data_IF_257849802193
#
_entry.id   IF_257849802193
#
_cell.length_a   1.000
_cell.length_b   1.000
_cell.length_c   1.000
_cell.angle_alpha   90.00
_cell.angle_beta   90.00
_cell.angle_gamma   90.00
#
_symmetry.space_group_name_H-M   'P 1'
#
loop_
_entity.id
_entity.type
_entity.pdbx_description
1 polymer ?
#
# COMPACT_ATOMS: atom_id res chain seq x y z
N UNK A 1 -3.54 49.67 4.83
CA UNK A 1 -3.58 49.02 5.99
C UNK A 1 -2.09 49.38 7.03
N UNK A 2 -2.69 48.92 8.27
CA UNK A 2 -1.20 49.90 8.92
C UNK A 2 -0.21 48.61 9.74
N UNK A 3 0.76 48.22 9.35
CA UNK A 3 1.48 47.22 9.91
C UNK A 3 2.11 47.65 10.98
N UNK A 4 0.67 46.98 12.13
CA UNK A 4 1.43 47.09 13.55
C UNK A 4 2.53 46.39 13.97
N UNK A 5 2.52 46.38 14.88
CA UNK A 5 3.92 46.19 15.78
C UNK A 5 3.61 44.63 15.96
N UNK A 6 2.54 44.28 15.67
CA UNK A 6 2.45 42.38 15.96
C UNK A 6 1.94 41.78 14.42
N UNK A 7 3.30 42.09 13.27
CA UNK A 7 3.32 42.04 12.21
C UNK A 7 4.75 41.10 11.98
N UNK A 8 4.35 39.75 11.41
CA UNK A 8 5.81 38.62 11.12
C UNK A 8 6.60 39.05 10.78
N UNK A 9 6.29 39.89 9.49
CA UNK A 9 7.46 40.91 8.58
C UNK A 9 8.13 41.62 9.50
N UNK A 10 7.25 42.18 10.65
CA UNK A 10 8.78 43.45 11.48
C UNK A 10 9.46 42.95 11.83
N UNK A 11 9.09 41.46 12.82
CA UNK A 11 9.95 40.54 13.49
C UNK A 11 10.60 40.17 12.73
N UNK A 12 10.92 39.17 11.54
CA UNK A 12 11.89 39.23 10.47
C UNK A 12 12.66 39.88 10.10
N UNK A 13 12.39 41.33 9.41
CA UNK A 13 13.08 42.69 9.55
C UNK A 13 13.86 42.83 10.61
N UNK A 14 13.67 43.23 12.23
CA UNK A 14 13.85 43.12 13.26
C UNK A 14 15.24 42.02 13.73
N UNK A 15 15.19 40.68 12.90
CA UNK A 15 15.95 39.53 13.30
C UNK A 15 15.47 39.14 14.69
N UNK A 16 14.32 39.09 14.89
CA UNK A 16 13.68 38.16 15.86
C UNK A 16 14.20 37.07 15.65
N UNK A 17 13.96 36.49 14.92
CA UNK A 17 13.68 34.96 14.86
C UNK A 17 14.83 34.21 15.11
N UNK A 18 16.12 34.90 14.47
CA UNK A 18 17.10 34.52 14.63
C UNK A 18 18.07 34.59 16.25
N UNK A 19 17.44 36.45 17.06
CA UNK A 19 17.75 36.19 18.49
C UNK A 19 16.99 35.56 19.16
N UNK A 20 15.73 34.89 18.83
CA UNK A 20 14.92 34.23 20.03
C UNK A 20 15.35 32.78 19.45
N UNK A 21 16.08 32.49 18.77
CA UNK A 21 16.21 30.96 17.93
C UNK A 21 15.19 30.00 17.90
N UNK A 22 14.31 31.06 17.00
CA UNK A 22 12.45 29.97 16.69
C UNK A 22 13.24 28.90 15.80
N UNK A 23 12.07 27.95 15.76
CA UNK A 23 12.49 26.69 14.73
C UNK A 23 12.18 27.13 13.56
N UNK A 24 12.50 26.01 12.70
CA UNK A 24 11.69 25.89 11.32
C UNK A 24 10.19 26.28 11.34
N UNK A 25 9.92 24.82 11.92
CA UNK A 25 8.22 25.11 12.59
C UNK A 25 7.70 26.20 12.48
N UNK A 26 8.20 26.75 13.82
CA UNK A 26 8.06 28.21 14.69
C UNK A 26 7.58 29.24 13.84
N UNK A 27 8.57 29.58 13.06
CA UNK A 27 8.40 30.14 11.71
C UNK A 27 7.28 30.32 10.60
N UNK A 28 7.27 28.77 10.36
CA UNK A 28 6.14 28.38 9.41
C UNK A 28 4.24 29.15 9.73
N UNK A 29 4.50 28.68 10.99
CA UNK A 29 3.33 28.84 11.59
C UNK A 29 2.83 30.65 12.12
N UNK A 30 4.23 31.47 11.94
CA UNK A 30 4.19 32.77 12.46
C UNK A 30 3.93 33.61 10.88
N UNK A 31 4.53 32.60 10.22
CA UNK A 31 4.15 33.41 9.00
C UNK A 31 2.47 32.82 8.53
N UNK A 32 2.21 31.94 8.93
CA UNK A 32 0.65 31.52 8.69
C UNK A 32 -0.56 32.58 8.88
N UNK A 33 0.12 32.78 10.20
CA UNK A 33 -0.80 33.37 11.48
C UNK A 33 -0.82 35.34 10.16
N UNK A 34 0.61 35.67 9.46
CA UNK A 34 0.02 36.40 9.09
C UNK A 34 -0.33 36.62 7.70
N UNK A 35 -0.28 35.39 7.02
CA UNK A 35 -1.18 35.22 5.55
C UNK A 35 -2.33 35.24 6.00
N UNK A 36 -2.79 34.84 7.31
CA UNK A 36 -4.12 34.86 7.60
C UNK A 36 -4.75 36.43 8.42
N UNK A 37 -4.49 37.01 8.77
CA UNK A 37 -4.00 38.42 8.60
C UNK A 37 -4.03 39.18 7.54
N UNK A 38 -3.37 38.93 6.92
CA UNK A 38 -3.65 39.45 5.78
C UNK A 38 -4.69 38.55 4.41
N UNK A 39 -5.72 37.71 4.78
CA UNK A 39 -7.02 37.05 4.04
C UNK A 39 -5.97 36.26 2.67
N UNK A 40 -4.36 36.02 2.81
CA UNK A 40 -4.35 34.73 1.75
C UNK A 40 -4.63 33.06 2.18
N UNK A 41 -4.97 33.33 3.54
CA UNK A 41 -5.04 31.76 3.83
C UNK A 41 -6.67 31.90 4.89
N UNK A 42 -7.57 31.07 5.45
CA UNK A 42 -8.34 30.78 6.09
C UNK A 42 -7.96 30.19 7.50
N UNK A 43 -8.78 30.43 8.07
CA UNK A 43 -8.75 29.63 10.16
C UNK A 43 -8.79 28.28 10.10
N UNK A 44 -9.21 27.76 8.80
CA UNK A 44 -9.02 26.28 8.63
C UNK A 44 -8.34 25.83 8.23
N UNK A 45 -7.08 26.33 7.53
CA UNK A 45 -5.97 25.90 6.84
C UNK A 45 -4.98 26.06 8.08
N UNK A 46 -4.81 27.00 8.75
CA UNK A 46 -3.71 27.13 9.73
C UNK A 46 -4.36 26.39 10.69
N UNK A 47 -5.82 25.92 11.29
CA UNK A 47 -6.16 24.71 11.93
C UNK A 47 -5.28 23.35 11.42
N UNK A 48 -5.44 23.25 10.42
CA UNK A 48 -5.07 21.89 9.59
C UNK A 48 -3.52 21.65 9.25
N UNK A 49 -2.88 23.03 9.26
CA UNK A 49 -1.44 23.01 9.40
C UNK A 49 -1.03 22.36 10.55
N UNK A 50 -1.55 22.82 11.91
CA UNK A 50 -1.37 22.38 13.27
C UNK A 50 -1.85 21.04 13.67
N UNK A 51 -3.20 20.61 13.24
CA UNK A 51 -3.39 19.60 13.40
C UNK A 51 -3.05 18.26 13.26
N UNK A 52 -2.50 18.63 11.59
CA UNK A 52 -1.88 17.15 11.19
C UNK A 52 -0.68 17.06 10.80
N UNK A 53 0.46 18.34 11.76
CA UNK A 53 1.61 17.95 12.03
C UNK A 53 1.88 18.01 13.62
N UNK A 54 2.33 16.81 14.50
CA UNK A 54 2.58 16.93 15.55
C UNK A 54 3.70 17.69 16.25
N UNK A 55 4.50 18.20 15.23
CA UNK A 55 6.15 18.66 15.30
C UNK A 55 6.19 20.36 15.40
N UNK A 56 4.85 20.65 14.99
CA UNK A 56 4.50 22.18 14.49
C UNK A 56 3.67 22.66 15.87
N UNK A 57 2.60 21.82 16.30
CA UNK A 57 2.08 22.03 17.87
C UNK A 57 3.20 22.35 18.91
N UNK A 58 3.97 21.22 19.00
CA UNK A 58 5.02 20.89 19.85
C UNK A 58 6.26 22.05 19.54
N UNK A 59 6.43 22.96 18.86
CA UNK A 59 7.15 23.70 18.04
C UNK A 59 6.54 25.64 18.79
N UNK A 60 5.01 25.52 18.90
CA UNK A 60 4.49 26.43 19.02
C UNK A 60 4.75 26.87 20.68
N UNK A 61 4.48 25.31 21.62
CA UNK A 61 4.44 25.28 22.87
C UNK A 61 6.35 25.45 23.42
N UNK A 62 6.90 25.12 22.85
CA UNK A 62 8.76 24.89 23.38
C UNK A 62 8.68 26.36 23.69
N UNK A 63 8.47 27.28 22.02
CA UNK A 63 8.70 28.71 21.91
C UNK A 63 8.16 29.96 22.94
N UNK A 64 6.75 29.39 23.06
CA UNK A 64 5.96 29.52 24.21
C UNK A 64 6.99 30.05 25.28
N UNK A 65 7.02 28.60 25.89
CA UNK A 65 7.96 27.99 27.32
C UNK A 65 9.36 28.90 26.81
N UNK A 66 10.22 29.03 25.93
CA UNK A 66 11.32 29.75 25.70
C UNK A 66 11.46 31.57 26.20
N UNK A 67 10.30 31.78 25.29
CA UNK A 67 9.92 33.16 25.55
C UNK A 67 9.64 33.46 26.73
N UNK A 68 9.30 32.80 27.88
CA UNK A 68 8.74 32.90 29.40
C UNK A 68 9.84 32.91 30.08
N UNK A 69 10.60 31.73 29.92
CA UNK A 69 11.94 31.59 30.32
C UNK A 69 12.97 32.86 30.12
N UNK A 70 12.90 33.46 28.58
CA UNK A 70 13.48 34.33 28.42
C UNK A 70 13.14 35.50 29.31
N UNK A 71 12.23 36.20 29.02
CA UNK A 71 11.77 37.15 29.75
C UNK A 71 11.88 36.98 31.75
N UNK A 72 11.92 35.64 32.13
CA UNK A 72 12.52 35.56 33.46
C UNK A 72 13.90 35.81 33.60
N UNK A 73 14.62 35.60 32.81
CA UNK A 73 15.82 35.72 32.93
C UNK A 73 16.98 37.01 32.17
N UNK A 74 16.45 37.39 31.50
CA UNK A 74 16.73 38.65 30.83
C UNK A 74 15.81 39.48 30.78
N UNK A 75 15.58 41.12 31.32
CA UNK A 75 14.61 42.09 31.34
C UNK A 75 14.61 42.63 29.79
N UNK A 76 15.70 42.40 29.11
CA UNK A 76 15.58 42.59 27.85
C UNK A 76 14.67 41.77 26.81
N UNK A 77 14.04 42.62 25.30
CA UNK A 77 13.25 42.07 24.77
C UNK A 77 11.70 41.57 25.62
N UNK A 78 11.71 41.86 26.46
CA UNK A 78 10.14 41.18 27.12
C UNK A 78 8.95 41.84 26.03
N UNK A 79 9.04 42.63 25.71
CA UNK A 79 7.93 43.10 24.79
C UNK A 79 7.95 42.40 23.63
N UNK A 80 9.15 42.24 22.91
CA UNK A 80 9.02 41.12 21.70
C UNK A 80 8.70 39.90 22.28
N UNK A 81 9.08 38.84 23.76
CA UNK A 81 8.67 38.00 23.81
C UNK A 81 7.08 37.93 23.95
N UNK A 82 6.56 38.64 25.25
CA UNK A 82 5.20 38.51 25.21
C UNK A 82 4.32 39.03 23.48
N UNK A 83 4.66 39.46 22.37
CA UNK A 83 3.94 39.52 21.69
C UNK A 83 4.16 38.13 20.59
N UNK A 84 5.60 37.64 20.44
CA UNK A 84 5.64 36.10 19.84
C UNK A 84 4.70 34.87 20.54
N UNK A 85 4.56 35.08 22.03
CA UNK A 85 3.46 34.57 22.92
C UNK A 85 2.08 34.53 22.55
N UNK A 86 2.06 35.93 22.27
CA UNK A 86 0.68 35.82 21.82
C UNK A 86 0.49 35.77 20.23
N UNK A 87 0.88 35.84 19.42
CA UNK A 87 1.11 34.89 18.02
C UNK A 87 0.84 33.99 18.52
N UNK A 88 1.69 32.72 19.13
CA UNK A 88 1.36 31.64 18.82
C UNK A 88 0.69 31.12 19.72
N UNK A 89 -0.37 31.67 20.97
CA UNK A 89 -1.44 31.55 21.29
C UNK A 89 -2.92 31.96 20.36
N UNK A 90 -2.58 32.60 19.76
CA UNK A 90 -3.62 33.03 18.61
C UNK A 90 -3.56 31.58 17.63
N UNK A 91 -2.25 31.08 17.56
CA UNK A 91 -2.05 30.12 16.49
C UNK A 91 -2.68 28.72 16.77
N UNK A 92 -2.56 28.40 18.24
CA UNK A 92 -2.93 27.54 19.39
C UNK A 92 -5.01 27.56 19.26
N UNK A 93 -5.20 29.12 19.31
CA UNK A 93 -6.21 29.15 19.46
C UNK A 93 -7.64 28.62 18.04
N UNK A 94 -6.79 29.10 17.15
CA UNK A 94 -7.28 29.49 15.64
C UNK A 94 -7.28 27.46 15.41
N UNK A 95 -6.27 26.62 15.73
CA UNK A 95 -6.41 25.32 15.82
C UNK A 95 -6.40 24.03 16.91
N UNK A 96 -7.82 25.46 18.08
CA UNK A 96 -8.17 24.39 18.77
C UNK A 96 -9.80 24.61 18.51
N UNK A 97 -10.17 25.85 17.72
CA UNK A 97 -11.60 25.84 17.06
C UNK A 97 -12.12 24.55 16.56
N UNK A 98 -13.29 23.75 16.89
CA UNK A 98 -13.94 22.81 15.92
C UNK A 98 -13.97 23.41 14.23
N UNK A 99 -13.15 22.41 13.90
CA UNK A 99 -13.22 22.39 11.93
C UNK A 99 -14.64 23.20 11.39
N UNK A 100 -14.80 23.75 10.59
CA UNK A 100 -16.31 24.11 10.17
C UNK A 100 -16.72 22.85 9.83
N UNK A 101 -18.24 22.33 9.78
CA UNK A 101 -18.48 21.02 9.89
C UNK A 101 -18.85 20.83 7.77
N UNK A 102 -18.66 21.68 7.38
CA UNK A 102 -18.22 21.47 6.02
C UNK A 102 -17.32 20.46 5.27
N UNK A 103 -17.47 19.60 5.31
CA UNK A 103 -16.97 17.94 5.03
C UNK A 103 -16.54 18.30 3.47
N UNK A 104 -15.39 18.16 3.18
CA UNK A 104 -14.73 18.41 1.80
C UNK A 104 -15.63 16.92 0.87
N UNK A 105 -16.91 17.75 0.27
CA UNK A 105 -17.43 17.20 -0.83
C UNK A 105 -17.17 16.24 -1.99
N UNK A 106 -16.21 15.21 -1.72
CA UNK A 106 -15.71 14.06 -2.45
C UNK A 106 -16.34 13.72 -3.06
N UNK A 107 -17.35 13.21 -2.65
CA UNK A 107 -18.66 13.05 -3.97
C UNK A 107 -19.23 13.48 -4.72
N UNK A 108 -19.08 15.15 -4.52
CA UNK A 108 -19.56 15.89 -5.70
C UNK A 108 -18.21 16.29 -6.98
N UNK A 109 -17.35 15.92 -6.58
CA UNK A 109 -15.90 15.52 -7.59
C UNK A 109 -16.43 15.22 -8.53
N UNK A 110 -15.74 15.22 -9.92
CA UNK A 110 -15.84 14.39 -10.61
C UNK A 110 -15.41 12.98 -10.70
N UNK A 111 -15.57 12.25 -11.42
CA UNK A 111 -14.93 10.40 -10.86
C UNK A 111 -13.34 10.65 -11.06
N UNK A 112 -13.06 11.20 -12.26
CA UNK A 112 -11.86 11.02 -12.79
C UNK A 112 -10.50 11.91 -11.94
N UNK A 113 -11.25 12.71 -11.16
CA UNK A 113 -10.57 13.69 -9.95
C UNK A 113 -10.69 13.21 -8.93
N UNK A 114 -11.50 12.24 -8.40
CA UNK A 114 -11.78 11.48 -7.31
C UNK A 114 -10.77 9.98 -7.51
N UNK A 115 -10.60 9.76 -8.56
CA UNK A 115 -9.29 8.62 -9.20
C UNK A 115 -8.34 8.92 -9.09
N UNK A 116 -8.24 10.32 -9.23
CA UNK A 116 -7.11 10.88 -8.70
C UNK A 116 -6.44 11.35 -7.38
N UNK A 117 -7.12 11.56 -6.64
CA UNK A 117 -7.09 11.73 -4.86
C UNK A 117 -7.07 10.48 -4.32
N UNK A 118 -7.66 9.82 -4.80
CA UNK A 118 -7.77 7.56 -4.55
C UNK A 118 -6.15 7.35 -4.92
N UNK A 119 -5.90 7.35 -6.06
CA UNK A 119 -3.85 7.08 -6.09
C UNK A 119 -3.21 7.70 -5.32
N UNK A 120 -3.30 9.12 -5.20
CA UNK A 120 -2.52 10.18 -4.23
C UNK A 120 -2.72 9.65 -2.85
N UNK A 121 -3.67 8.99 -2.71
CA UNK A 121 -3.83 8.25 -0.76
C UNK A 121 -2.89 6.95 -0.59
N UNK A 122 -3.06 6.20 -1.94
CA UNK A 122 -2.79 4.70 -1.87
C UNK A 122 -1.18 4.56 -2.17
N UNK A 123 -0.54 5.59 -3.48
CA UNK A 123 0.55 5.89 -3.70
C UNK A 123 1.49 6.47 -2.74
N UNK A 124 0.89 7.04 -1.43
CA UNK A 124 1.82 7.48 -0.03
C UNK A 124 2.21 6.39 0.92
N UNK A 125 1.85 5.13 0.26
CA UNK A 125 2.31 3.58 1.04
C UNK A 125 3.30 3.09 -0.12
N UNK A 126 3.72 2.34 0.91
CA UNK A 126 4.73 0.89 -0.03
C UNK A 126 3.77 0.54 -1.15
N UNK A 127 4.48 0.08 -2.52
CA UNK A 127 3.71 -0.50 -3.04
C UNK A 127 3.81 -2.06 -3.64
N UNK A 128 4.07 -3.13 -2.80
CA UNK A 128 4.24 -3.79 -2.72
C UNK A 128 3.69 -4.46 -1.10
N UNK A 129 3.03 -5.59 -0.56
CA UNK A 129 2.11 -5.55 0.69
C UNK A 129 1.81 -7.09 0.52
N UNK A 130 1.77 -7.24 1.80
CA UNK A 130 0.69 -8.49 2.18
C UNK A 130 -0.62 -8.18 2.83
N UNK A 131 -1.10 -9.04 2.49
CA UNK A 131 -2.58 -9.10 2.69
C UNK A 131 -2.82 -9.86 4.14
N UNK A 132 -3.39 -9.10 5.40
CA UNK A 132 -3.54 -9.87 6.66
C UNK A 132 -4.09 -10.86 6.33
N UNK A 133 -3.45 -12.36 7.17
CA UNK A 133 -4.21 -13.01 6.81
C UNK A 133 -6.47 -13.41 7.61
N UNK A 134 -7.12 -13.82 7.25
CA UNK A 134 -8.19 -14.04 7.50
C UNK A 134 -8.57 -14.55 8.35
N UNK A 135 -8.90 -14.35 9.75
CA UNK A 135 -8.95 -15.50 11.02
C UNK A 135 -9.42 -16.88 10.31
N UNK A 136 -10.91 -16.55 9.74
CA UNK A 136 -11.57 -17.76 9.49
C UNK A 136 -11.36 -18.61 8.32
N UNK A 137 -10.23 -17.94 7.92
CA UNK A 137 -9.82 -18.30 6.04
C UNK A 137 -8.11 -19.40 7.09
N UNK A 138 -7.73 -18.90 7.93
CA UNK A 138 -6.61 -19.71 8.42
C UNK A 138 -7.37 -21.06 8.97
N UNK A 139 -8.53 -21.48 9.60
CA UNK A 139 -9.16 -22.33 9.90
C UNK A 139 -9.37 -23.08 8.81
N UNK A 140 -9.92 -22.48 7.62
CA UNK A 140 -10.17 -23.93 6.63
C UNK A 140 -9.20 -23.70 5.89
N UNK A 141 -7.85 -23.16 6.00
CA UNK A 141 -7.01 -23.40 4.94
C UNK A 141 -5.35 -23.34 6.00
N UNK A 142 -5.42 -24.24 7.10
CA UNK A 142 -4.36 -24.25 7.69
C UNK A 142 -2.71 -24.52 6.86
N UNK A 143 -1.85 -23.75 7.22
CA UNK A 143 -0.45 -23.86 6.10
C UNK A 143 0.72 -23.68 7.43
N UNK A 144 2.02 -24.64 7.07
CA UNK A 144 2.89 -24.32 7.61
C UNK A 144 3.92 -24.78 7.08
N UNK A 145 3.55 -23.62 5.53
CA UNK A 145 4.42 -23.20 4.54
C UNK A 145 5.61 -22.22 5.52
N UNK A 146 7.05 -22.75 5.16
CA UNK A 146 7.85 -21.87 5.69
C UNK A 146 7.91 -20.98 4.43
N UNK A 147 7.71 -19.44 5.83
CA UNK A 147 7.64 -18.03 4.69
C UNK A 147 9.40 -17.48 4.91
N UNK A 148 10.17 -17.84 4.06
CA UNK A 148 11.39 -17.03 4.02
C UNK A 148 11.32 -15.10 3.37
N UNK A 149 10.71 -14.91 2.92
CA UNK A 149 10.46 -13.76 2.67
C UNK A 149 9.93 -12.71 3.67
N UNK A 150 9.39 -13.75 4.88
CA UNK A 150 8.64 -12.46 6.08
C UNK A 150 9.37 -11.25 6.40
N UNK A 151 10.56 -11.27 6.41
CA UNK A 151 11.57 -10.25 7.00
C UNK A 151 11.56 -8.74 5.39
N UNK A 152 11.19 -9.68 4.52
CA UNK A 152 11.38 -8.60 3.41
C UNK A 152 10.31 -7.60 2.73
N UNK A 153 8.75 -8.74 2.88
CA UNK A 153 7.04 -7.91 2.85
C UNK A 153 6.86 -8.16 3.72
N UNK A 154 6.42 -6.53 4.11
CA UNK A 154 5.31 -6.52 5.34
C UNK A 154 4.17 -7.04 5.40
N UNK A 155 3.38 -7.23 6.43
CA UNK A 155 1.76 -6.79 6.15
C UNK A 155 1.96 -5.28 5.70
N UNK A 156 0.29 -5.04 5.38
CA UNK A 156 -0.11 -3.77 5.41
C UNK A 156 -0.08 -2.50 6.38
N UNK A 157 0.46 -1.61 6.51
CA UNK A 157 0.53 -1.23 7.90
C UNK A 157 -0.65 -0.56 8.27
N UNK A 158 -0.97 -0.26 9.58
CA UNK A 158 -2.01 -0.23 10.32
C UNK A 158 -2.59 1.11 9.62
N UNK A 159 -2.21 2.18 8.84
CA UNK A 159 -3.23 3.45 8.14
C UNK A 159 -3.32 2.89 6.61
N UNK A 160 -2.33 1.61 6.04
CA UNK A 160 -2.86 1.27 4.91
C UNK A 160 -4.39 0.21 5.14
N UNK A 161 -4.22 -0.59 6.15
CA UNK A 161 -5.46 -1.46 6.50
C UNK A 161 -6.37 -0.42 6.55
N UNK A 162 -6.37 0.57 7.37
CA UNK A 162 -7.86 1.45 7.59
C UNK A 162 -8.07 1.69 6.67
N UNK A 163 -7.64 2.52 5.84
CA UNK A 163 -7.58 3.13 4.41
C UNK A 163 -8.28 2.05 3.28
N UNK A 164 -8.06 0.71 3.35
CA UNK A 164 -8.82 -0.13 2.52
C UNK A 164 -9.79 -0.63 3.16
N UNK A 165 -9.75 -1.02 4.79
CA UNK A 165 -11.13 -0.96 5.17
C UNK A 165 -12.32 -0.05 5.19
N UNK A 166 -11.48 1.48 5.04
CA UNK A 166 -12.75 2.41 5.31
C UNK A 166 -13.47 2.54 4.25
N UNK A 167 -12.03 2.85 2.98
CA UNK A 167 -12.53 3.64 1.60
C UNK A 167 -12.76 2.09 0.69
N UNK A 168 -12.69 0.93 0.70
CA UNK A 168 -13.16 -0.10 0.40
C UNK A 168 -14.68 -0.47 0.95
N UNK A 169 -14.70 -0.09 1.77
CA UNK A 169 -16.76 -0.25 2.57
C UNK A 169 -17.11 0.79 1.82
N UNK A 170 -16.60 2.12 1.65
CA UNK A 170 -17.64 3.20 1.10
C UNK A 170 -17.77 3.42 -0.10
N UNK A 171 -16.35 3.16 -1.05
CA UNK A 171 -16.57 3.53 -2.44
C UNK A 171 -16.39 2.24 -3.18
N UNK A 172 -16.08 1.20 -2.75
CA UNK A 172 -16.29 -0.27 -3.31
C UNK A 172 -15.37 -0.22 -4.46
N UNK A 173 -16.52 -0.12 -5.77
CA UNK A 173 -16.45 0.11 -7.32
C UNK A 173 -15.27 1.11 -7.79
N UNK A 174 -15.19 2.26 -7.28
CA UNK A 174 -14.52 3.44 -7.16
C UNK A 174 -12.94 2.79 -6.83
N UNK A 175 -12.96 2.26 -5.38
CA UNK A 175 -11.61 2.31 -4.29
C UNK A 175 -10.48 0.62 -4.98
N UNK A 176 -11.18 -0.19 -5.43
CA UNK A 176 -10.90 -1.47 -5.68
C UNK A 176 -9.94 -1.89 -6.86
N UNK A 177 -10.20 -0.93 -7.68
CA UNK A 177 -9.87 -1.10 -9.23
C UNK A 177 -8.71 -0.34 -8.99
N UNK A 178 -8.63 0.75 -8.41
CA UNK A 178 -7.43 2.13 -8.19
C UNK A 178 -6.39 1.24 -7.16
N UNK A 179 -7.07 0.55 -6.38
CA UNK A 179 -6.34 0.12 -5.12
C UNK A 179 -5.39 -0.97 -5.98
N UNK A 180 -6.46 -1.79 -6.89
CA UNK A 180 -5.05 -3.35 -6.94
C UNK A 180 -4.85 -2.62 -8.57
N UNK A 181 -5.09 -2.08 -8.89
CA UNK A 181 -3.72 -0.83 -9.78
C UNK A 181 -2.82 -0.55 -9.46
N UNK A 182 -2.57 -0.31 -8.95
CA UNK A 182 -1.25 0.22 -7.59
C UNK A 182 -0.52 -0.67 -7.37
N UNK A 183 -1.16 -1.50 -6.42
CA UNK A 183 -0.75 -2.05 -5.44
C UNK A 183 -0.21 -3.67 -6.21
N UNK A 184 1.35 -4.18 -6.12
CA UNK A 184 1.38 -5.54 -5.83
C UNK A 184 1.08 -6.70 -4.53
N UNK A 185 -0.01 -7.30 -4.92
CA UNK A 185 0.10 -8.35 -3.62
C UNK A 185 0.70 -9.26 -3.65
N UNK A 186 1.56 -9.21 -2.56
CA UNK A 186 2.52 -10.86 -1.83
C UNK A 186 1.81 -11.49 -1.24
N UNK A 187 2.15 -12.89 -1.95
CA UNK A 187 1.28 -14.08 -1.20
C UNK A 187 2.77 -14.70 -0.82
N UNK A 188 2.93 -15.27 0.63
CA UNK A 188 4.44 -16.13 1.16
C UNK A 188 4.16 -17.69 0.75
N UNK A 189 3.08 -18.15 -0.21
CA UNK A 189 3.33 -19.40 -0.11
C UNK A 189 1.63 -19.44 -1.54
N UNK A 190 1.56 -20.89 -2.30
CA UNK A 190 0.47 -21.16 -2.93
C UNK A 190 -1.30 -21.50 -1.65
N UNK A 191 -0.76 -21.78 -0.34
CA UNK A 191 -1.35 -21.99 0.55
C UNK A 191 -2.68 -20.70 1.13
N UNK A 192 -1.71 -19.47 1.06
CA UNK A 192 -2.54 -18.34 1.29
C UNK A 192 -2.59 -17.29 0.15
N UNK A 193 -2.22 -18.02 -1.28
CA UNK A 193 -2.96 -17.16 -2.01
C UNK A 193 -3.77 -18.11 -2.25
N UNK A 194 -4.55 -19.19 -2.47
CA UNK A 194 -6.12 -20.12 -2.09
C UNK A 194 -6.66 -19.67 -1.33
N UNK A 195 -6.41 -19.39 0.04
CA UNK A 195 -6.90 -18.62 0.73
C UNK A 195 -7.89 -17.25 1.11
N UNK A 196 -6.59 -16.56 0.53
CA UNK A 196 -6.75 -15.13 -0.31
C UNK A 196 -8.16 -15.05 -0.87
N UNK A 197 -8.03 -16.27 -2.30
CA UNK A 197 -8.60 -16.00 -3.37
C UNK A 197 -10.03 -16.40 -3.26
N UNK A 198 -9.96 -17.30 -1.99
CA UNK A 198 -11.50 -17.56 -1.75
C UNK A 198 -12.29 -17.00 -1.02
N UNK A 199 -11.47 -16.36 0.06
CA UNK A 199 -12.69 -15.40 1.39
C UNK A 199 -12.34 -13.99 0.93
N UNK A 200 -11.53 -13.31 -0.02
CA UNK A 200 -11.78 -12.37 -0.36
C UNK A 200 -12.14 -11.90 -2.09
N UNK A 201 -13.11 -12.05 -2.01
CA UNK A 201 -13.79 -11.77 -3.62
C UNK A 201 -13.01 -10.28 -4.13
N UNK A 202 -13.20 -9.30 -3.32
CA UNK A 202 -12.83 -8.33 -3.62
C UNK A 202 -11.64 -8.23 -4.60
N UNK A 203 -10.63 -9.11 -3.78
CA UNK A 203 -9.11 -9.36 -4.36
C UNK A 203 -9.66 -10.23 -5.27
N UNK A 204 -10.08 -11.04 -5.84
CA UNK A 204 -10.04 -12.28 -6.70
C UNK A 204 -10.56 -11.43 -7.93
N UNK A 205 -11.58 -10.66 -7.74
CA UNK A 205 -12.14 -10.05 -8.82
C UNK A 205 -10.91 -8.62 -9.32
N UNK A 206 -10.50 -7.91 -8.55
CA UNK A 206 -9.74 -6.88 -8.81
C UNK A 206 -8.25 -7.03 -9.31
N UNK A 207 -8.00 -7.87 -8.31
CA UNK A 207 -6.06 -8.78 -8.68
C UNK A 207 -5.72 -8.54 -9.71
N UNK A 208 -5.01 -7.82 -10.12
CA UNK A 208 -4.02 -7.01 -11.18
C UNK A 208 -2.70 -7.79 -11.14
N UNK A 209 -1.53 -7.43 -9.68
CA UNK A 209 0.03 -7.94 -9.60
C UNK A 209 0.10 -8.99 -8.55
N UNK A 210 0.48 -10.05 -8.94
CA UNK A 210 0.31 -11.15 -7.97
C UNK A 210 1.66 -11.31 -7.35
N UNK A 211 2.65 -11.23 -6.84
CA UNK A 211 3.46 -11.51 -6.19
C UNK A 211 3.56 -12.96 -5.42
N UNK A 212 3.72 -14.55 -6.14
CA UNK A 212 3.73 -15.82 -5.34
C UNK A 212 4.99 -16.38 -5.48
N UNK A 213 5.33 -16.87 -3.65
CA UNK A 213 6.12 -17.96 -3.53
C UNK A 213 5.55 -19.08 -3.95
N UNK A 214 6.53 -19.82 -5.41
CA UNK A 214 5.63 -21.19 -5.19
C UNK A 214 6.07 -22.16 -4.42
N UNK A 215 5.40 -22.41 -3.44
CA UNK A 215 5.71 -23.60 -2.06
C UNK A 215 3.89 -24.12 -2.09
N UNK A 216 4.30 -25.22 -0.99
CA UNK A 216 3.01 -25.94 -0.57
C UNK A 216 2.41 -26.72 -0.63
N UNK A 217 1.44 -27.54 -0.47
CA UNK A 217 0.66 -28.32 -0.12
C UNK A 217 -0.43 -28.12 -1.03
N UNK A 218 -0.81 -27.10 -1.54
CA UNK A 218 -2.09 -26.83 -2.55
C UNK A 218 -1.59 -25.60 -3.63
N UNK A 219 -0.55 -26.07 -4.37
CA UNK A 219 -0.13 -25.15 -5.61
C UNK A 219 -0.75 -25.33 -6.47
N UNK A 220 -1.42 -26.81 -7.25
CA UNK A 220 -2.07 -26.89 -8.10
C UNK A 220 -3.84 -25.98 -7.48
N UNK A 221 -3.92 -26.15 -7.00
CA UNK A 221 -5.62 -25.55 -6.46
C UNK A 221 -5.21 -23.81 -6.50
N UNK A 222 -4.04 -23.41 -5.71
CA UNK A 222 -4.07 -21.88 -6.04
C UNK A 222 -3.75 -21.39 -7.04
N UNK A 223 -2.93 -22.17 -8.26
CA UNK A 223 -2.70 -21.71 -9.68
C UNK A 223 -4.14 -22.12 -10.11
N UNK A 224 -4.84 -22.92 -10.25
CA UNK A 224 -6.53 -22.57 -11.02
C UNK A 224 -7.20 -21.64 -10.59
N UNK A 225 -7.35 -21.40 -9.52
CA UNK A 225 -8.13 -20.13 -8.61
C UNK A 225 -7.09 -18.56 -9.07
N UNK A 226 -6.15 -18.60 -9.49
CA UNK A 226 -5.12 -18.07 -10.07
C UNK A 226 -6.34 -16.95 -11.51
N UNK A 227 -6.04 -17.92 -12.06
CA UNK A 227 -5.83 -18.53 -13.42
C UNK A 227 -7.50 -17.77 -13.97
N UNK A 228 -8.56 -18.14 -12.92
CA UNK A 228 -9.80 -17.79 -12.65
C UNK A 228 -9.86 -15.91 -12.43
N UNK A 229 -8.85 -15.52 -11.95
CA UNK A 229 -8.79 -13.97 -11.93
C UNK A 229 -9.07 -13.40 -13.05
N UNK A 230 -9.83 -12.32 -13.05
CA UNK A 230 -10.22 -11.62 -14.79
C UNK A 230 -8.99 -10.97 -15.36
N UNK A 231 -8.98 -10.06 -14.21
CA UNK A 231 -8.03 -8.91 -14.52
C UNK A 231 -6.07 -8.94 -13.90
N UNK A 232 -6.22 -9.87 -14.26
CA UNK A 232 -4.85 -10.51 -13.93
C UNK A 232 -4.11 -9.99 -14.79
N UNK A 233 -2.76 -9.09 -14.77
CA UNK A 233 -1.81 -8.86 -16.06
C UNK A 233 -0.64 -8.50 -15.53
N UNK A 234 -0.07 -8.86 -14.36
CA UNK A 234 1.35 -9.19 -14.07
C UNK A 234 1.21 -10.34 -12.95
N UNK A 235 2.68 -11.02 -13.30
CA UNK A 235 2.86 -12.37 -12.56
C UNK A 235 4.11 -12.76 -12.31
N UNK A 236 4.64 -12.16 -10.94
CA UNK A 236 5.71 -12.98 -10.43
C UNK A 236 5.83 -14.50 -9.49
N UNK A 237 6.77 -15.40 -10.16
CA UNK A 237 6.79 -16.28 -8.99
C UNK A 237 8.25 -16.26 -8.82
N UNK A 238 8.16 -16.67 -7.27
CA UNK A 238 9.44 -16.66 -6.30
C UNK A 238 9.48 -17.90 -6.18
N UNK A 239 11.22 -18.44 -6.70
CA UNK A 239 11.35 -19.89 -6.68
C UNK A 239 12.22 -20.00 -5.23
N UNK A 240 11.97 -21.09 -4.69
CA UNK A 240 13.37 -21.82 -3.66
C UNK A 240 13.00 -23.07 -3.40
N UNK A 241 14.32 -23.55 -3.20
CA UNK A 241 13.97 -25.00 -2.28
C UNK A 241 13.07 -25.93 -2.00
N UNK A 242 11.80 -24.66 -1.43
CA UNK A 242 10.43 -25.26 -1.18
C UNK A 242 9.65 -25.24 -2.11
N UNK A 243 9.83 -25.19 -3.36
CA UNK A 243 9.25 -24.92 -4.83
C UNK A 243 9.25 -26.92 -5.31
N UNK A 244 10.39 -27.17 -5.04
CA UNK A 244 10.65 -28.64 -5.55
C UNK A 244 10.50 -29.40 -4.42
N UNK A 245 9.76 -29.09 -3.13
CA UNK A 245 10.10 -29.88 -2.13
C UNK A 245 8.84 -31.30 -2.36
N UNK A 246 7.62 -30.74 -3.25
CA UNK A 246 6.39 -31.47 -3.22
C UNK A 246 6.05 -31.80 -4.91
N UNK A 247 5.97 -33.17 -5.07
CA UNK A 247 5.95 -33.36 -6.82
C UNK A 247 4.68 -33.24 -6.77
N UNK A 248 4.20 -33.26 -8.05
CA UNK A 248 2.89 -33.32 -9.01
C UNK A 248 2.15 -34.83 -8.47
N UNK A 249 1.49 -35.02 -9.26
CA UNK A 249 0.62 -36.53 -9.20
C UNK A 249 1.53 -37.32 -9.33
N UNK A 250 1.80 -37.11 -10.82
CA UNK A 250 2.58 -38.20 -11.98
C UNK A 250 3.68 -38.54 -11.25
N UNK A 251 4.41 -37.58 -10.79
CA UNK A 251 6.22 -37.95 -10.39
C UNK A 251 6.29 -38.46 -9.49
N UNK A 252 4.95 -38.48 -7.93
CA UNK A 252 4.94 -38.67 -6.89
C UNK A 252 4.81 -40.12 -6.88
N UNK A 253 4.53 -41.05 -8.03
CA UNK A 253 3.98 -42.13 -8.37
C UNK A 253 5.47 -43.05 -9.21
N UNK A 254 6.04 -42.06 -9.88
CA UNK A 254 7.01 -42.45 -10.61
C UNK A 254 8.26 -42.63 -9.36
N UNK A 255 8.17 -41.62 -8.54
CA UNK A 255 9.66 -41.88 -7.52
C UNK A 255 9.93 -43.27 -6.87
N UNK A 256 8.66 -43.52 -6.79
CA UNK A 256 8.71 -45.23 -6.23
C UNK A 256 9.06 -45.73 -6.73
N UNK A 257 8.93 -46.29 -8.13
CA UNK A 257 9.50 -47.14 -9.15
C UNK A 257 11.04 -46.70 -9.77
N UNK A 258 11.03 -45.48 -10.12
CA UNK A 258 12.55 -45.02 -10.84
C UNK A 258 13.28 -43.86 -9.76
N UNK A 259 13.59 -44.42 -8.49
CA UNK A 259 13.94 -43.33 -7.25
C UNK A 259 15.33 -42.60 -7.68
N UNK A 260 15.97 -43.09 -8.49
CA UNK A 260 17.81 -42.53 -8.81
C UNK A 260 17.47 -41.54 -9.91
N UNK A 261 16.05 -41.27 -10.56
CA UNK A 261 15.86 -40.40 -11.48
C UNK A 261 15.10 -39.02 -10.51
N UNK A 262 15.05 -38.99 -9.40
CA UNK A 262 14.34 -37.97 -8.49
C UNK A 262 15.31 -37.66 -7.37
N UNK A 263 16.59 -37.74 -7.64
CA UNK A 263 17.77 -37.24 -6.78
C UNK A 263 17.78 -35.92 -6.83
N UNK A 264 17.76 -35.64 -7.94
CA UNK A 264 17.89 -33.71 -8.35
C UNK A 264 16.39 -33.62 -8.58
N UNK A 265 15.37 -33.07 -7.79
CA UNK A 265 13.56 -33.12 -8.34
C UNK A 265 13.73 -31.55 -9.04
N UNK A 266 13.58 -31.34 -10.56
CA UNK A 266 13.33 -30.34 -11.18
C UNK A 266 11.88 -29.37 -11.00
N UNK A 267 11.90 -28.12 -11.42
CA UNK A 267 10.85 -27.36 -11.20
C UNK A 267 9.94 -28.03 -11.34
N UNK A 268 9.35 -28.29 -12.93
CA UNK A 268 8.60 -28.72 -13.74
C UNK A 268 7.73 -30.22 -13.14
N UNK A 269 8.41 -30.87 -12.11
CA UNK A 269 8.13 -32.00 -11.27
C UNK A 269 7.39 -31.60 -10.13
N UNK A 270 7.65 -30.45 -9.78
CA UNK A 270 6.49 -29.70 -8.66
C UNK A 270 5.17 -29.60 -8.75
N UNK A 271 4.75 -29.68 -7.87
CA UNK A 271 3.01 -29.92 -7.72
C UNK A 271 3.07 -28.21 -7.89
N UNK A 272 1.75 -28.08 -8.77
CA UNK A 272 1.19 -26.63 -9.65
C UNK A 272 1.80 -26.28 -10.52
N UNK A 273 3.09 -27.08 -11.49
CA UNK A 273 3.01 -27.00 -12.38
C UNK A 273 2.73 -26.62 -13.78
N UNK A 274 1.90 -27.49 -14.03
CA UNK A 274 0.79 -27.89 -14.94
C UNK A 274 -0.27 -26.84 -15.22
N UNK A 275 -0.65 -26.32 -13.68
CA UNK A 275 -1.85 -25.02 -13.49
C UNK A 275 -0.84 -23.79 -14.07
N UNK A 276 0.33 -23.72 -13.29
CA UNK A 276 0.53 -22.14 -13.85
C UNK A 276 1.12 -22.31 -15.03
N UNK A 277 1.69 -22.99 -15.67
CA UNK A 277 1.70 -23.34 -17.06
C UNK A 277 0.26 -23.04 -17.60
N UNK A 278 -1.25 -23.28 -17.38
CA UNK A 278 -2.04 -23.06 -17.72
C UNK A 278 -2.77 -21.70 -17.77
N UNK A 279 -2.13 -20.92 -16.80
CA UNK A 279 -2.32 -19.46 -16.80
C UNK A 279 -2.39 -18.61 -18.22
N UNK A 280 -3.29 -18.20 -18.86
CA UNK A 280 -2.67 -17.40 -19.76
C UNK A 280 -3.81 -15.96 -19.71
N UNK A 281 -3.85 -14.57 -20.46
CA UNK A 281 -3.67 -13.26 -20.66
C UNK A 281 -3.05 -12.47 -19.55
N UNK A 282 -1.80 -13.17 -19.28
CA UNK A 282 -0.48 -12.36 -18.55
C UNK A 282 -0.24 -11.28 -19.44
N UNK A 283 -0.04 -9.90 -18.74
CA UNK A 283 0.77 -9.20 -19.72
C UNK A 283 2.45 -9.32 -19.44
N UNK A 284 2.85 -9.28 -18.18
CA UNK A 284 4.42 -9.27 -18.42
C UNK A 284 4.31 -10.67 -16.74
N UNK A 285 5.33 -11.13 -16.91
CA UNK A 285 5.71 -12.54 -16.48
C UNK A 285 7.07 -12.22 -15.99
N UNK A 286 7.61 -12.56 -14.66
CA UNK A 286 8.72 -12.69 -13.89
C UNK A 286 8.73 -13.82 -13.26
N UNK A 287 9.95 -14.32 -12.99
CA UNK A 287 10.59 -15.29 -12.24
C UNK A 287 11.79 -14.92 -11.21
N UNK A 288 11.71 -14.53 -10.08
CA UNK A 288 12.80 -14.27 -9.06
C UNK A 288 12.95 -15.50 -8.18
N UNK A 289 14.22 -15.14 -7.32
CA UNK A 289 14.48 -16.50 -6.06
C UNK A 289 13.75 -15.58 -5.06
N UNK A 290 13.77 -16.11 -4.27
CA UNK A 290 13.28 -15.85 -2.79
C UNK A 290 14.51 -14.57 -2.26
N UNK A 291 14.44 -13.86 -1.75
CA UNK A 291 15.64 -12.87 -1.26
C UNK A 291 16.48 -12.79 0.18
N UNK A 292 15.57 -14.20 0.63
CA UNK A 292 16.08 -13.82 2.10
C UNK A 292 17.12 -15.13 2.39
N UNK A 293 18.12 -15.66 1.47
CA UNK A 293 19.08 -16.48 1.85
C UNK A 293 19.24 -17.30 0.56
N UNK A 294 20.69 -17.00 0.06
CA UNK A 294 20.99 -17.87 -1.28
C UNK A 294 21.23 -19.53 -0.97
N UNK A 295 21.25 -19.83 0.47
CA UNK A 295 21.26 -20.92 0.24
C UNK A 295 19.27 -21.81 0.04
N UNK A 296 18.44 -21.21 0.46
CA UNK A 296 17.25 -21.42 -0.31
C UNK A 296 16.85 -21.22 -1.89
N UNK A 297 18.01 -20.77 -2.31
CA UNK A 297 17.76 -20.59 -3.72
C UNK A 297 18.03 -21.76 -4.55
N UNK A 298 16.98 -21.93 -5.80
CA UNK A 298 17.77 -22.94 -6.81
C UNK A 298 18.39 -22.70 -7.53
N UNK A 299 18.86 -23.51 -8.93
CA UNK A 299 19.96 -22.76 -9.81
C UNK A 299 19.21 -21.47 -10.93
N UNK A 300 19.72 -20.82 -11.13
CA UNK A 300 19.71 -19.68 -12.36
C UNK A 300 19.37 -20.11 -13.36
N UNK A 301 19.57 -21.26 -13.70
CA UNK A 301 19.27 -22.31 -15.04
C UNK A 301 17.92 -22.38 -14.85
N UNK A 302 17.25 -23.01 -13.79
CA UNK A 302 15.90 -22.81 -13.05
C UNK A 302 14.89 -22.05 -14.02
N UNK A 303 15.83 -20.66 -12.47
CA UNK A 303 14.95 -19.28 -13.09
C UNK A 303 14.76 -18.94 -14.61
N UNK A 304 15.83 -19.01 -15.26
CA UNK A 304 15.57 -18.52 -16.36
C UNK A 304 14.68 -19.71 -17.41
N UNK A 305 14.90 -20.68 -16.81
CA UNK A 305 14.47 -21.93 -18.00
C UNK A 305 12.88 -21.62 -17.38
N UNK A 306 12.20 -21.68 -16.39
CA UNK A 306 10.96 -21.19 -16.11
C UNK A 306 10.69 -20.07 -16.26
N UNK A 307 11.48 -18.62 -16.33
CA UNK A 307 10.87 -17.81 -16.62
C UNK A 307 10.63 -17.50 -18.46
N UNK A 308 11.33 -18.41 -19.20
CA UNK A 308 11.30 -18.34 -20.90
C UNK A 308 10.01 -19.46 -21.23
N UNK A 309 10.12 -20.75 -20.04
CA UNK A 309 8.88 -21.35 -20.21
C UNK A 309 7.24 -20.73 -20.28
N UNK A 310 7.44 -19.71 -19.49
CA UNK A 310 6.39 -18.57 -18.66
C UNK A 310 5.92 -17.81 -19.31
N UNK A 311 7.42 -16.95 -20.08
CA UNK A 311 6.72 -15.96 -21.30
C UNK A 311 6.26 -16.92 -22.69
N UNK A 312 6.82 -17.84 -23.15
CA UNK A 312 5.88 -18.65 -23.89
C UNK A 312 4.37 -18.84 -23.63
N UNK A 313 4.01 -19.10 -22.43
CA UNK A 313 2.52 -19.92 -22.15
C UNK A 313 1.79 -19.07 -21.27
N UNK A 314 2.21 -18.08 -20.82
CA UNK A 314 1.24 -17.03 -19.80
C UNK A 314 0.51 -16.02 -20.50
N UNK A 315 1.55 -15.78 -21.66
CA UNK A 315 1.93 -14.41 -22.14
C UNK A 315 0.45 -14.39 -22.96
N UNK A 316 -0.25 -15.72 -23.65
CA UNK A 316 -0.86 -16.10 -24.54
C UNK A 316 -2.18 -15.56 -24.08
N UNK A 317 -3.03 -15.33 -24.81
CA UNK A 317 -4.34 -14.95 -24.72
C UNK A 317 -5.11 -15.64 -23.91
N UNK A 318 -6.21 -15.35 -22.84
CA UNK A 318 -7.39 -16.40 -22.54
C UNK A 318 -8.22 -16.84 -23.59
N UNK A 319 -8.57 -18.05 -23.64
CA UNK A 319 -8.88 -18.75 -24.69
C UNK A 319 -10.41 -18.34 -25.04
N UNK A 320 -11.02 -17.81 -25.91
CA UNK A 320 -12.15 -17.14 -26.21
C UNK A 320 -13.18 -18.31 -25.96
N UNK A 321 -14.03 -18.01 -24.66
CA UNK A 321 -15.17 -19.28 -24.97
C UNK A 321 -16.03 -18.15 -25.67
N UNK A 322 -16.16 -18.85 -26.78
CA UNK A 322 -17.83 -18.56 -27.76
C UNK A 322 -18.87 -19.45 -26.66
N UNK A 323 -19.52 -18.74 -26.02
CA UNK A 323 -20.87 -18.83 -25.73
C UNK A 323 -21.81 -19.01 -27.15
N UNK A 324 -21.77 -19.88 -27.41
CA UNK A 324 -23.22 -20.85 -28.34
C UNK A 324 -23.82 -19.87 -28.57
N UNK A 325 -24.09 -18.88 -29.67
CA UNK A 325 -25.53 -18.53 -29.91
C UNK A 325 -26.12 -18.63 -29.47
N UNK A 326 -27.22 -18.09 -28.35
CA UNK A 326 -28.34 -18.79 -28.35
C UNK A 326 -29.58 -18.23 -29.02
N UNK A 327 -30.39 -19.43 -29.76
CA UNK A 327 -31.52 -18.94 -30.84
C UNK A 327 -32.42 -18.23 -29.70
N UNK A 328 -33.00 -16.72 -30.22
CA UNK A 328 -33.74 -16.23 -29.74
C UNK A 328 -35.39 -17.10 -30.00
N UNK A 329 -35.10 -18.02 -28.88
CA UNK A 329 -37.38 -18.72 -29.07
C UNK A 329 -38.38 -17.34 -28.76
N UNK A 330 -38.56 -17.09 -30.22
CA UNK A 330 -39.67 -16.21 -30.46
C UNK A 330 -40.77 -16.72 -30.06
N UNK A 331 -41.60 -16.53 -28.81
CA UNK A 331 -42.99 -16.81 -28.45
C UNK A 331 -43.59 -16.05 -29.12
N UNK A 332 -44.28 -16.44 -30.40
CA UNK A 332 -45.27 -16.48 -30.79
C UNK A 332 -46.65 -17.09 -30.47
N UNK A 333 -47.60 -16.44 -29.70
CA UNK A 333 -48.78 -17.37 -29.47
C UNK A 333 -49.12 -16.92 -27.91
#
# INVERSE_FOLDING_TARGET
MVLGMDSWYVLTVRNVPKRLGLSANAKVMLQALEDYKCTSIDEAEIGRMLRLSPGRRQSMIDTIRKCTTMMAKKQEDVGVCVLVIQMCTEILEIANRPPPNTHFPFMKLPREIRARVLGMIIDAEPKSCRMPPIKRSQQMYPCNCANPERAHVGFLTAKQWATYKILGRALRDEFYPIYYERQAQYFACCCDLLSQLHTNTCLRDYLRKAEVHWCGSRSDKAFKELAKCPNLMELTIKLSKGTTAILNNREEKLQVSFPLNYKNKRVTDSLGADELFAIRGVKVVDVQHVHSAVKLQLSDFDRQGLHSALEATVLLPKPVVHTGWRPRTSRLG
#
